data_IF_775663364931
#
_entry.id   IF_775663364931
#
_cell.length_a   1.000
_cell.length_b   1.000
_cell.length_c   1.000
_cell.angle_alpha   90.00
_cell.angle_beta   90.00
_cell.angle_gamma   90.00
#
_symmetry.space_group_name_H-M   'P 1'
#
loop_
_entity.id
_entity.type
_entity.pdbx_description
1 polymer ?
#
# COMPACT_ATOMS: atom_id res chain seq x y z
N UNK A 1 -5.76 0.09 -24.40
CA UNK A 1 -4.80 1.02 -23.92
C UNK A 1 -5.75 1.98 -22.68
N UNK A 2 -4.62 2.30 -22.12
CA UNK A 2 -5.48 3.29 -21.50
C UNK A 2 -5.19 4.85 -21.45
N UNK A 3 -5.87 5.55 -21.37
CA UNK A 3 -6.05 7.56 -21.06
C UNK A 3 -6.49 7.86 -19.76
N UNK A 4 -6.00 8.78 -19.33
CA UNK A 4 -6.04 9.61 -18.13
C UNK A 4 -7.18 10.88 -18.33
N UNK A 5 -8.14 11.41 -17.64
CA UNK A 5 -8.87 12.40 -17.64
C UNK A 5 -9.20 13.12 -16.69
N UNK A 6 -9.17 14.34 -16.82
CA UNK A 6 -8.95 15.14 -15.52
C UNK A 6 -10.51 15.54 -15.21
N UNK A 7 -10.87 15.61 -14.37
CA UNK A 7 -11.86 15.68 -13.58
C UNK A 7 -12.04 17.22 -13.11
N UNK A 8 -12.77 18.14 -14.01
CA UNK A 8 -12.58 19.03 -13.40
C UNK A 8 -12.96 20.13 -12.34
N UNK A 9 -13.64 19.70 -11.24
CA UNK A 9 -14.64 19.91 -10.40
C UNK A 9 -13.71 19.21 -8.99
N UNK A 10 -13.03 17.62 -9.32
CA UNK A 10 -12.37 17.28 -8.19
C UNK A 10 -10.75 17.92 -8.52
N UNK A 11 -10.35 18.35 -9.71
CA UNK A 11 -8.84 18.78 -10.05
C UNK A 11 -8.14 17.34 -9.92
N UNK A 12 -8.78 16.27 -10.09
CA UNK A 12 -8.16 15.00 -10.24
C UNK A 12 -7.85 14.60 -11.57
N UNK A 13 -6.76 13.76 -11.61
CA UNK A 13 -6.66 12.66 -13.46
C UNK A 13 -7.33 11.23 -12.20
N UNK A 14 -8.40 11.00 -13.77
CA UNK A 14 -9.35 9.76 -13.12
C UNK A 14 -8.12 8.99 -14.85
N UNK A 15 -7.92 7.54 -14.49
CA UNK A 15 -7.61 6.75 -15.35
C UNK A 15 -8.28 5.91 -15.72
N UNK A 16 -8.91 5.83 -17.45
CA UNK A 16 -9.49 5.00 -17.72
C UNK A 16 -9.21 4.26 -18.85
N UNK A 17 -8.96 2.72 -18.50
CA UNK A 17 -8.83 1.31 -18.51
C UNK A 17 -9.54 0.46 -19.26
N UNK A 18 -10.13 0.42 -20.17
CA UNK A 18 -11.23 -0.46 -20.57
C UNK A 18 -11.01 -1.92 -20.41
N UNK A 19 -10.04 -2.27 -20.97
CA UNK A 19 -9.73 -4.10 -21.02
C UNK A 19 -9.32 -4.50 -19.73
N UNK A 20 -9.04 -3.73 -18.75
CA UNK A 20 -9.45 -4.64 -17.82
C UNK A 20 -10.69 -5.47 -17.13
N UNK A 21 -11.33 -4.86 -17.84
CA UNK A 21 -13.13 -5.88 -17.65
C UNK A 21 -12.74 -7.04 -18.11
N UNK A 22 -11.52 -7.16 -19.20
CA UNK A 22 -11.52 -8.96 -19.36
C UNK A 22 -10.30 -9.48 -18.51
N UNK A 23 -10.02 -9.14 -17.17
CA UNK A 23 -9.12 -9.37 -16.25
C UNK A 23 -9.90 -11.34 -15.67
N UNK A 24 -8.94 -12.21 -15.61
CA UNK A 24 -9.54 -12.80 -14.90
C UNK A 24 -9.94 -12.58 -13.40
N UNK A 25 -10.98 -13.45 -13.00
CA UNK A 25 -11.42 -13.40 -11.64
C UNK A 25 -11.88 -15.10 -10.47
N UNK A 26 -10.55 -14.85 -9.48
CA UNK A 26 -11.20 -16.14 -8.73
C UNK A 26 -10.71 -17.62 -9.35
N UNK A 27 -10.37 -17.43 -9.99
CA UNK A 27 -9.94 -19.42 -11.04
C UNK A 27 -9.65 -20.14 -9.99
N UNK A 28 -9.74 -21.10 -10.47
CA UNK A 28 -9.64 -22.52 -9.81
C UNK A 28 -8.32 -22.42 -9.48
N UNK A 29 -7.60 -23.14 -8.37
CA UNK A 29 -5.82 -22.87 -8.16
C UNK A 29 -5.26 -23.11 -9.71
N UNK A 30 -5.74 -24.83 -10.39
CA UNK A 30 -4.96 -25.34 -11.06
C UNK A 30 -5.12 -24.28 -12.56
N UNK A 31 -5.66 -23.39 -12.49
CA UNK A 31 -5.65 -22.29 -13.62
C UNK A 31 -5.33 -21.10 -13.23
N UNK A 32 -4.88 -20.71 -12.05
CA UNK A 32 -4.60 -19.61 -11.63
C UNK A 32 -2.88 -19.14 -11.96
N UNK A 33 -2.53 -17.62 -12.76
CA UNK A 33 -1.89 -17.52 -13.40
C UNK A 33 -0.67 -17.04 -12.72
N UNK A 34 -0.63 -17.37 -11.17
CA UNK A 34 0.90 -16.69 -10.27
C UNK A 34 1.32 -17.73 -9.78
N UNK A 35 0.63 -18.90 -10.45
CA UNK A 35 1.03 -20.51 -9.51
C UNK A 35 2.63 -20.81 -10.85
N UNK A 36 3.68 -20.99 -10.46
CA UNK A 36 4.60 -21.73 -10.79
C UNK A 36 4.61 -22.58 -12.46
N UNK A 37 4.89 -22.42 -12.91
CA UNK A 37 5.05 -23.39 -14.43
C UNK A 37 5.53 -24.45 -14.26
N UNK A 38 5.15 -25.78 -14.10
CA UNK A 38 5.68 -27.09 -13.45
C UNK A 38 5.36 -27.70 -15.24
N UNK A 39 6.00 -29.39 -14.99
CA UNK A 39 6.03 -29.98 -15.77
C UNK A 39 4.32 -30.51 -16.01
N UNK A 40 3.76 -30.60 -14.92
CA UNK A 40 2.33 -30.72 -14.88
C UNK A 40 1.17 -29.85 -14.56
N UNK A 41 1.46 -28.19 -15.12
CA UNK A 41 0.77 -27.24 -15.39
C UNK A 41 -0.44 -27.63 -16.96
N UNK A 42 -1.38 -27.49 -16.50
CA UNK A 42 -2.18 -27.31 -17.74
C UNK A 42 -2.22 -26.12 -18.65
N UNK A 43 -1.52 -25.23 -18.14
CA UNK A 43 -1.31 -24.18 -19.23
C UNK A 43 0.20 -23.36 -18.51
N UNK A 44 0.43 -22.59 -19.60
CA UNK A 44 0.96 -21.87 -18.81
C UNK A 44 1.32 -20.92 -18.05
N UNK A 45 1.80 -20.50 -17.08
CA UNK A 45 1.57 -19.32 -16.02
C UNK A 45 2.12 -18.09 -16.61
N UNK A 46 2.25 -16.78 -15.83
CA UNK A 46 3.05 -15.37 -15.96
C UNK A 46 4.27 -16.22 -15.22
N UNK A 47 4.40 -17.15 -14.32
CA UNK A 47 5.56 -17.55 -14.08
C UNK A 47 6.52 -18.59 -14.40
N UNK A 48 7.09 -18.39 -15.60
CA UNK A 48 8.15 -20.01 -16.53
C UNK A 48 9.14 -20.57 -15.53
N UNK A 49 8.91 -20.52 -13.96
CA UNK A 49 9.87 -21.12 -13.14
C UNK A 49 8.95 -22.51 -12.51
N UNK A 50 9.53 -23.31 -11.68
CA UNK A 50 8.93 -24.52 -11.38
C UNK A 50 8.89 -24.42 -9.51
N UNK A 51 9.76 -22.91 -9.14
CA UNK A 51 9.74 -22.47 -8.19
C UNK A 51 10.48 -20.93 -8.10
N UNK A 52 10.17 -20.26 -6.71
CA UNK A 52 10.68 -19.21 -6.42
C UNK A 52 10.23 -19.11 -5.03
N UNK A 53 11.30 -17.42 -4.52
CA UNK A 53 11.09 -16.77 -3.60
C UNK A 53 9.55 -16.21 -3.53
N UNK A 54 10.39 -14.95 -4.72
CA UNK A 54 9.75 -13.91 -4.59
C UNK A 54 10.07 -13.22 -6.39
N UNK A 55 8.59 -12.89 -7.24
CA UNK A 55 8.73 -12.68 -8.13
C UNK A 55 8.27 -11.25 -8.89
N UNK A 56 8.70 -10.70 -9.66
CA UNK A 56 8.19 -9.01 -9.89
C UNK A 56 8.14 -9.16 -11.31
N UNK A 57 6.70 -8.78 -11.83
CA UNK A 57 6.82 -8.28 -13.50
C UNK A 57 6.03 -7.63 -13.83
N UNK A 58 6.16 -7.06 -14.87
CA UNK A 58 4.43 -6.15 -15.42
C UNK A 58 3.04 -6.26 -15.19
N UNK A 59 2.50 -6.11 -14.90
CA UNK A 59 0.83 -6.30 -14.80
C UNK A 59 0.15 -6.41 -16.09
N UNK A 60 0.04 -7.74 -17.07
CA UNK A 60 -0.91 -8.17 -18.03
C UNK A 60 -1.70 -7.27 -18.10
N UNK A 61 -2.61 -6.78 -17.08
CA UNK A 61 -3.74 -6.06 -17.35
C UNK A 61 -3.49 -4.56 -16.32
N UNK A 62 -2.33 -3.79 -16.68
CA UNK A 62 -1.47 -2.48 -16.41
C UNK A 62 -2.63 -1.09 -16.47
N UNK A 63 -3.43 -0.74 -15.55
CA UNK A 63 -4.04 0.88 -15.95
C UNK A 63 -3.07 1.79 -16.53
N UNK A 64 -1.40 1.85 -16.32
CA UNK A 64 -0.67 2.31 -16.75
C UNK A 64 0.27 1.98 -17.40
N UNK A 65 0.95 2.77 -18.56
CA UNK A 65 2.01 1.82 -19.82
C UNK A 65 3.38 2.79 -19.67
N UNK A 66 4.65 1.59 -19.53
CA UNK A 66 5.58 2.82 -19.77
C UNK A 66 5.54 3.68 -21.08
N UNK A 67 5.03 3.28 -22.36
CA UNK A 67 4.67 3.42 -23.64
C UNK A 67 2.93 3.39 -23.82
N UNK A 68 2.13 4.26 -23.12
CA UNK A 68 1.06 4.23 -23.30
C UNK A 68 -0.10 4.45 -24.45
N UNK A 69 1.08 5.13 -25.73
CA UNK A 69 0.61 5.22 -26.83
C UNK A 69 0.10 6.69 -26.75
N UNK A 70 -1.11 6.95 -27.38
CA UNK A 70 -1.55 8.36 -27.55
C UNK A 70 -3.44 7.98 -27.48
N UNK A 71 -3.52 9.27 -26.62
CA UNK A 71 -5.37 8.77 -26.29
C UNK A 71 -6.06 8.59 -27.20
N UNK A 72 -7.46 7.71 -26.69
CA UNK A 72 -7.94 7.18 -28.64
C UNK A 72 -9.25 8.81 -28.54
N UNK A 73 -9.36 9.60 -27.63
CA UNK A 73 -10.28 10.55 -27.57
C UNK A 73 -9.46 12.04 -27.67
N UNK A 74 -10.02 12.38 -28.31
CA UNK A 74 -9.39 14.13 -28.34
C UNK A 74 -10.72 14.89 -27.17
N UNK A 75 -9.76 15.63 -26.40
CA UNK A 75 -10.70 16.64 -25.90
C UNK A 75 -10.98 17.82 -26.19
N UNK A 76 -12.05 18.21 -26.18
CA UNK A 76 -12.66 18.89 -26.57
C UNK A 76 -13.15 20.45 -24.79
N UNK A 77 -13.33 21.16 -25.66
CA UNK A 77 -13.77 22.64 -24.58
C UNK A 77 -12.72 22.85 -23.39
N UNK A 78 -13.28 23.04 -22.69
CA UNK A 78 -12.29 22.68 -21.22
C UNK A 78 -11.92 21.42 -21.07
N UNK A 79 -12.07 20.52 -21.11
CA UNK A 79 -11.80 18.95 -21.20
C UNK A 79 -9.98 18.85 -21.34
N UNK A 80 -9.55 17.75 -20.61
CA UNK A 80 -7.76 17.59 -20.71
C UNK A 80 -8.04 16.14 -20.45
N UNK A 81 -7.09 15.41 -21.61
CA UNK A 81 -6.72 14.01 -21.88
C UNK A 81 -5.40 14.06 -22.05
N UNK A 82 -4.90 12.54 -21.31
CA UNK A 82 -3.53 12.66 -21.65
C UNK A 82 -3.82 10.79 -22.03
N UNK A 83 -2.15 10.60 -21.87
CA UNK A 83 -2.05 9.18 -22.47
C UNK A 83 -1.51 8.80 -20.57
N UNK A 84 -2.07 7.43 -20.27
CA UNK A 84 -1.57 6.74 -18.97
C UNK A 84 -0.35 6.03 -18.77
N UNK A 85 0.17 7.16 -18.61
CA UNK A 85 1.77 6.74 -18.59
C UNK A 85 2.00 6.42 -17.08
N UNK A 86 3.01 5.61 -16.71
CA UNK A 86 3.17 5.26 -15.47
C UNK A 86 3.28 3.84 -15.87
N UNK A 87 4.03 3.28 -14.72
CA UNK A 87 3.94 1.62 -14.69
C UNK A 87 3.34 0.77 -13.37
N UNK A 88 2.98 -0.60 -13.92
CA UNK A 88 2.19 -1.55 -12.55
C UNK A 88 3.19 -3.13 -12.69
N UNK A 89 3.68 -2.96 -11.61
CA UNK A 89 4.02 -4.38 -11.28
C UNK A 89 3.45 -5.65 -10.41
N UNK A 90 3.43 -6.83 -10.89
CA UNK A 90 2.79 -7.60 -9.18
C UNK A 90 3.88 -8.06 -9.21
N UNK A 91 3.64 -8.38 -8.00
CA UNK A 91 4.89 -8.87 -6.50
C UNK A 91 3.93 -10.04 -6.45
N UNK A 92 4.54 -11.36 -6.71
CA UNK A 92 4.24 -12.60 -5.80
C UNK A 92 5.26 -12.69 -5.19
N UNK A 93 4.38 -13.08 -3.51
CA UNK A 93 5.53 -13.48 -2.71
C UNK A 93 5.87 -15.01 -2.51
N UNK A 94 5.24 -15.95 -2.92
CA UNK A 94 5.27 -17.44 -2.60
C UNK A 94 5.21 -18.30 -3.88
N UNK A 95 6.06 -19.65 -3.81
CA UNK A 95 5.06 -20.47 -5.05
C UNK A 95 4.52 -21.03 -4.23
N UNK A 96 4.21 -21.32 -3.64
CA UNK A 96 2.60 -21.96 -2.56
C UNK A 96 1.20 -20.93 -3.04
N UNK A 97 0.68 -21.50 -2.89
CA UNK A 97 -0.85 -20.88 -3.54
C UNK A 97 -1.82 -20.80 -2.37
N UNK A 98 -1.54 -21.73 -1.22
CA UNK A 98 -2.58 -21.61 -0.50
C UNK A 98 -1.79 -20.54 0.87
N UNK A 99 -0.39 -20.22 0.73
CA UNK A 99 -0.34 -19.52 2.34
C UNK A 99 -0.83 -17.80 1.65
N UNK A 100 -0.37 -17.15 2.65
CA UNK A 100 -0.84 -15.31 2.73
C UNK A 100 0.28 -14.43 3.24
N UNK A 101 0.82 -13.56 2.87
CA UNK A 101 1.60 -12.49 3.66
C UNK A 101 1.77 -12.92 5.23
N UNK A 102 0.77 -12.98 6.15
CA UNK A 102 0.58 -13.38 7.04
C UNK A 102 1.81 -15.05 7.34
N UNK A 103 2.04 -15.79 6.28
CA UNK A 103 2.02 -16.91 6.63
C UNK A 103 3.57 -17.63 6.21
N UNK A 104 3.51 -16.37 4.93
CA UNK A 104 5.33 -17.18 4.87
C UNK A 104 6.52 -16.72 5.52
N UNK A 105 6.27 -15.97 6.85
CA UNK A 105 7.67 -15.65 7.91
C UNK A 105 8.14 -14.82 7.76
N UNK A 106 9.17 -14.26 8.80
CA UNK A 106 9.88 -13.58 8.75
C UNK A 106 10.97 -13.15 7.81
N UNK A 107 11.98 -14.38 7.05
CA UNK A 107 12.72 -14.58 6.37
C UNK A 107 12.01 -13.89 5.41
N UNK A 108 11.18 -14.24 4.17
CA UNK A 108 10.08 -13.94 3.83
C UNK A 108 9.57 -12.41 3.79
N UNK A 109 9.51 -12.11 4.44
CA UNK A 109 8.94 -10.45 5.11
C UNK A 109 9.87 -9.86 4.37
N UNK A 110 11.17 -10.17 5.06
CA UNK A 110 12.28 -9.61 4.88
C UNK A 110 12.75 -9.57 3.41
N UNK A 111 12.97 -10.15 2.86
CA UNK A 111 13.04 -10.42 1.04
C UNK A 111 12.50 -9.12 0.32
N UNK A 112 11.21 -9.45 1.28
CA UNK A 112 10.06 -8.77 0.57
C UNK A 112 10.18 -7.17 0.92
N UNK A 113 10.55 -6.60 2.41
CA UNK A 113 10.94 -5.32 2.28
C UNK A 113 12.24 -4.85 1.29
N UNK A 114 13.11 -5.69 0.83
CA UNK A 114 14.28 -5.38 0.18
C UNK A 114 14.03 -5.46 -1.67
N UNK A 115 13.08 -6.30 -1.92
CA UNK A 115 12.66 -5.89 -3.13
C UNK A 115 11.72 -4.82 -2.92
N UNK A 116 10.94 -4.59 -2.31
CA UNK A 116 10.02 -3.25 -2.42
C UNK A 116 11.20 -1.94 -2.05
N UNK A 117 12.07 -2.13 -1.46
CA UNK A 117 13.35 -0.82 -1.54
C UNK A 117 13.95 -0.69 -2.84
N UNK A 118 13.97 -2.19 -3.40
CA UNK A 118 15.24 -2.26 -4.84
C UNK A 118 14.12 -1.86 -6.19
N UNK A 119 12.71 -2.54 -5.98
CA UNK A 119 11.87 -1.25 -7.41
C UNK A 119 11.55 -0.05 -7.04
N UNK A 120 11.83 0.46 -5.76
CA UNK A 120 11.80 2.07 -5.44
C UNK A 120 12.58 2.53 -6.24
N UNK A 121 13.65 2.20 -5.84
CA UNK A 121 15.19 2.87 -6.18
C UNK A 121 15.00 2.58 -8.10
N UNK A 122 14.93 1.52 -8.78
CA UNK A 122 14.89 1.18 -9.90
C UNK A 122 13.62 2.14 -10.58
N UNK A 123 12.59 1.75 -10.19
CA UNK A 123 11.55 3.06 -11.08
C UNK A 123 11.89 4.60 -10.61
N UNK A 124 12.41 4.95 -9.64
CA UNK A 124 12.54 6.51 -9.36
C UNK A 124 13.65 6.85 -10.58
N UNK A 125 14.74 6.10 -10.78
CA UNK A 125 15.56 6.08 -12.09
C UNK A 125 15.63 6.20 -13.06
N UNK A 126 14.03 5.18 -13.67
CA UNK A 126 13.35 5.30 -14.87
C UNK A 126 12.26 6.78 -14.73
N UNK A 127 12.03 7.63 -13.72
CA UNK A 127 11.45 9.05 -13.86
C UNK A 127 10.49 8.86 -13.27
N UNK A 128 10.24 7.51 -12.67
CA UNK A 128 8.72 8.09 -11.96
C UNK A 128 8.43 9.19 -11.04
N UNK A 129 7.78 10.06 -10.70
CA UNK A 129 7.66 10.82 -9.64
C UNK A 129 6.86 10.27 -8.12
N UNK A 130 6.63 9.40 -8.10
CA UNK A 130 5.94 8.34 -6.93
C UNK A 130 5.74 6.85 -7.68
N UNK A 131 6.27 6.16 -6.17
CA UNK A 131 6.50 4.69 -6.57
C UNK A 131 5.65 4.07 -4.96
N UNK A 132 4.46 3.45 -5.11
CA UNK A 132 3.58 2.98 -4.04
C UNK A 132 3.48 1.27 -4.09
N UNK A 133 4.44 0.82 -3.84
CA UNK A 133 3.73 -0.61 -3.18
C UNK A 133 2.28 -0.57 -2.22
N UNK A 134 1.84 -1.84 -2.93
CA UNK A 134 0.87 -2.21 -1.97
C UNK A 134 0.03 -3.47 -1.97
N UNK A 135 -0.84 -4.06 -1.18
CA UNK A 135 -1.62 -5.16 -1.75
C UNK A 135 -2.81 -5.05 -1.21
N UNK A 136 -4.19 -6.01 -2.04
CA UNK A 136 -4.99 -6.00 -1.79
C UNK A 136 -5.35 -7.50 -1.51
N UNK A 137 -5.85 -7.85 -0.11
CA UNK A 137 -5.76 -9.07 0.50
C UNK A 137 -7.35 -8.93 0.00
N UNK A 138 -8.02 -10.62 -0.07
CA UNK A 138 -9.66 -10.97 -0.26
C UNK A 138 -10.20 -10.16 -1.30
N UNK A 139 -11.30 -10.90 -1.39
CA UNK A 139 -12.54 -10.61 -2.00
C UNK A 139 -13.05 -9.77 -2.17
N UNK A 140 -13.34 -9.47 -0.81
CA UNK A 140 -14.45 -8.25 -0.65
C UNK A 140 -13.77 -7.05 -0.83
N UNK A 141 -12.22 -6.45 -0.88
CA UNK A 141 -11.86 -5.51 -1.43
C UNK A 141 -11.55 -5.88 -3.01
N UNK A 142 -12.34 -6.77 -4.15
CA UNK A 142 -11.51 -6.43 -5.19
C UNK A 142 -10.41 -7.42 -5.40
N UNK A 143 -9.95 -8.17 -4.56
CA UNK A 143 -8.38 -8.89 -5.47
C UNK A 143 -9.13 -10.01 -6.55
N UNK A 144 -9.04 -10.39 -7.65
CA UNK A 144 -9.21 -11.10 -8.07
C UNK A 144 -8.44 -12.40 -8.59
N UNK A 145 -7.30 -12.63 -7.89
CA UNK A 145 -6.41 -13.68 -7.25
C UNK A 145 -6.19 -14.39 -6.13
N UNK A 146 -6.42 -15.67 -5.65
CA UNK A 146 -6.08 -15.64 -4.42
C UNK A 146 -4.91 -15.84 -4.15
N UNK A 147 -3.72 -16.24 -4.80
CA UNK A 147 -2.35 -16.62 -5.16
C UNK A 147 -1.49 -15.22 -4.32
N UNK A 148 -1.26 -15.37 -3.46
CA UNK A 148 -0.76 -14.62 -2.46
C UNK A 148 0.35 -13.21 -2.98
N UNK A 149 -0.05 -12.19 -3.56
CA UNK A 149 0.49 -11.34 -4.24
C UNK A 149 0.35 -9.84 -3.98
N UNK A 150 1.11 -8.60 -4.11
CA UNK A 150 0.92 -7.34 -4.68
C UNK A 150 1.04 -6.42 -5.46
N UNK A 151 1.38 -5.56 -5.70
CA UNK A 151 2.07 -4.86 -6.31
C UNK A 151 2.37 -3.31 -6.45
N UNK A 152 3.33 -3.08 -7.48
CA UNK A 152 3.86 -1.91 -7.38
C UNK A 152 3.21 -0.52 -8.20
N UNK A 153 2.92 -0.17 -7.95
CA UNK A 153 2.23 0.76 -9.05
C UNK A 153 3.53 2.00 -8.86
N UNK A 154 3.93 2.91 -10.57
CA UNK A 154 4.55 3.88 -10.44
C UNK A 154 4.17 5.16 -11.26
N UNK A 155 3.69 6.20 -10.51
CA UNK A 155 3.31 7.27 -11.27
C UNK A 155 3.89 8.18 -11.86
N UNK A 156 3.52 9.30 -12.44
CA UNK A 156 4.15 10.44 -13.39
C UNK A 156 3.78 11.44 -12.47
N UNK A 157 3.24 11.67 -11.41
CA UNK A 157 3.25 12.65 -10.69
C UNK A 157 2.49 12.23 -9.40
N UNK A 158 2.87 12.52 -8.27
CA UNK A 158 2.43 12.26 -7.31
C UNK A 158 1.15 12.27 -7.23
N UNK A 159 -0.13 11.02 -6.75
CA UNK A 159 -1.46 11.01 -6.53
C UNK A 159 -2.01 11.61 -5.34
N UNK A 160 -3.39 12.38 -5.52
CA UNK A 160 -4.25 13.53 -4.96
C UNK A 160 -4.16 13.04 -3.13
N UNK A 161 -4.14 11.55 -2.83
CA UNK A 161 -3.88 11.84 -1.58
C UNK A 161 -2.54 11.71 -0.56
N UNK A 162 -1.88 11.28 -1.22
CA UNK A 162 -0.50 11.44 -0.71
C UNK A 162 0.33 12.85 -0.63
N UNK A 163 -0.54 13.52 -1.92
CA UNK A 163 0.14 14.98 -2.36
C UNK A 163 -0.90 15.85 -0.75
N UNK A 164 -2.07 15.51 -0.75
CA UNK A 164 -2.69 15.91 0.05
C UNK A 164 -1.88 15.88 1.87
N UNK A 165 -1.35 14.65 2.26
CA UNK A 165 -0.26 14.49 3.37
C UNK A 165 0.45 15.21 3.13
N UNK A 166 1.50 15.30 2.20
CA UNK A 166 2.72 15.79 2.26
C UNK A 166 1.90 17.30 2.63
N UNK A 167 1.54 17.85 1.72
CA UNK A 167 0.74 19.78 2.08
C UNK A 167 0.73 19.74 3.40
N UNK A 168 -0.01 19.27 4.19
CA UNK A 168 -0.10 19.28 5.65
C UNK A 168 1.19 18.94 6.62
N UNK A 169 1.94 17.93 5.93
CA UNK A 169 3.00 17.74 6.59
C UNK A 169 4.20 18.98 6.20
N UNK A 170 4.18 20.07 4.73
CA UNK A 170 4.76 21.10 5.19
C UNK A 170 4.31 22.10 5.22
N UNK A 171 2.90 22.20 5.89
CA UNK A 171 2.15 23.27 6.47
C UNK A 171 3.04 23.11 8.19
N UNK A 172 3.12 21.86 8.53
CA UNK A 172 2.95 21.58 9.95
C UNK A 172 5.00 21.58 9.88
N UNK A 173 6.02 21.72 9.65
CA UNK A 173 6.70 22.08 8.81
C UNK A 173 7.53 23.30 8.95
N UNK A 174 6.50 24.13 8.45
CA UNK A 174 6.79 25.72 8.14
C UNK A 174 6.57 26.46 9.55
N UNK A 175 5.38 25.82 10.40
CA UNK A 175 4.87 26.20 11.74
C UNK A 175 5.67 25.54 12.88
N UNK A 176 6.28 24.93 12.78
CA UNK A 176 7.11 24.18 14.02
C UNK A 176 8.51 23.54 13.91
N UNK A 177 8.92 23.76 12.32
CA UNK A 177 10.21 23.16 12.49
C UNK A 177 10.41 21.87 12.08
N UNK A 178 9.57 20.58 12.29
CA UNK A 178 9.34 19.25 13.26
C UNK A 178 8.46 18.78 11.74
N UNK A 179 8.75 17.42 11.70
CA UNK A 179 8.43 16.11 11.18
C UNK A 179 6.75 16.12 11.59
N UNK A 180 5.34 16.30 11.01
CA UNK A 180 4.28 15.80 11.47
C UNK A 180 4.38 14.45 12.11
N UNK A 181 4.75 13.29 11.46
CA UNK A 181 4.65 12.30 11.60
C UNK A 181 5.42 11.78 12.69
N UNK A 182 6.85 12.46 12.98
CA UNK A 182 7.88 12.29 14.24
C UNK A 182 6.85 12.75 15.26
N UNK A 183 6.14 13.56 15.50
CA UNK A 183 5.22 14.63 16.19
C UNK A 183 4.37 13.73 16.70
N UNK A 184 3.57 12.58 15.83
CA UNK A 184 1.80 12.42 15.63
C UNK A 184 2.75 10.57 16.81
N UNK A 185 4.08 10.25 16.68
CA UNK A 185 4.64 9.24 17.07
C UNK A 185 4.69 9.44 18.17
N UNK A 186 4.97 10.76 18.41
CA UNK A 186 5.65 11.06 20.28
C UNK A 186 4.56 10.84 20.72
N UNK A 187 3.29 11.60 20.49
CA UNK A 187 2.30 11.75 20.86
C UNK A 187 1.72 10.77 21.34
N UNK A 188 1.65 9.07 20.33
CA UNK A 188 1.19 8.34 20.37
C UNK A 188 1.70 7.08 21.32
N UNK A 189 3.63 7.27 21.59
CA UNK A 189 3.88 7.25 22.58
C UNK A 189 3.61 7.42 23.90
N UNK A 190 3.09 8.78 23.81
CA UNK A 190 2.73 9.35 25.28
C UNK A 190 1.37 8.99 25.75
N UNK A 191 0.86 8.95 25.09
CA UNK A 191 -0.78 8.32 25.38
C UNK A 191 -0.80 6.69 25.80
N UNK A 192 -0.16 6.11 24.60
CA UNK A 192 -0.05 4.40 24.32
C UNK A 192 -1.14 3.65 24.27
N UNK A 193 -2.45 4.36 24.35
CA UNK A 193 -3.92 3.62 24.22
C UNK A 193 -4.15 3.06 23.45
N UNK A 194 -3.62 3.61 22.01
CA UNK A 194 -3.63 3.08 20.66
C UNK A 194 -2.62 2.58 19.91
N UNK A 195 -1.69 2.76 20.96
CA UNK A 195 -0.14 1.60 20.25
C UNK A 195 -0.86 -0.05 20.51
N UNK A 196 -0.40 -0.71 19.20
CA UNK A 196 -0.53 -1.93 18.69
C UNK A 196 0.67 -2.99 19.31
N UNK A 197 1.77 -2.74 18.73
CA UNK A 197 3.06 -3.51 18.42
C UNK A 197 4.19 -1.78 18.62
N UNK A 198 5.17 -2.47 19.45
CA UNK A 198 6.56 -1.86 19.35
C UNK A 198 7.62 -2.45 19.82
N UNK A 199 8.39 -2.57 18.44
CA UNK A 199 10.30 -2.81 18.71
C UNK A 199 11.06 -1.70 18.72
N UNK A 200 12.10 -1.58 18.80
CA UNK A 200 13.06 -1.15 18.93
C UNK A 200 13.50 0.19 17.88
N UNK A 201 12.76 0.07 16.97
CA UNK A 201 12.46 0.63 15.72
C UNK A 201 11.70 1.28 15.27
N UNK A 202 10.56 0.40 15.18
CA UNK A 202 9.02 0.74 14.57
C UNK A 202 8.01 0.82 15.86
N UNK A 203 7.20 1.40 15.15
CA UNK A 203 5.51 1.38 15.89
C UNK A 203 4.41 1.21 15.13
N UNK A 204 4.00 0.38 15.63
CA UNK A 204 2.50 0.01 15.03
C UNK A 204 1.48 0.93 15.86
N UNK A 205 0.33 1.45 15.22
CA UNK A 205 -0.54 1.86 16.12
C UNK A 205 -2.14 2.17 15.38
N UNK A 206 -2.91 2.10 15.82
CA UNK A 206 -4.51 2.52 15.50
C UNK A 206 -4.29 4.40 15.12
N UNK A 207 -4.66 4.78 14.25
CA UNK A 207 -4.64 6.08 13.83
C UNK A 207 -5.62 6.98 14.85
N UNK A 208 -5.01 8.21 15.55
CA UNK A 208 -6.29 9.43 16.35
C UNK A 208 -7.45 9.11 15.95
N UNK A 209 -7.78 9.49 14.50
CA UNK A 209 -8.35 8.95 13.11
C UNK A 209 -8.71 8.59 12.16
N UNK A 210 -9.08 7.31 12.56
CA UNK A 210 -8.74 6.29 12.00
C UNK A 210 -9.91 6.27 10.63
N UNK A 211 -9.76 5.82 9.78
CA UNK A 211 -10.82 6.01 8.50
C UNK A 211 -11.48 4.35 8.46
N UNK A 212 -11.01 3.44 8.85
CA UNK A 212 -11.31 1.85 8.90
C UNK A 212 -10.97 1.49 10.11
N UNK A 213 -12.13 0.22 10.83
CA UNK A 213 -12.26 -0.19 11.47
C UNK A 213 -11.02 -0.28 12.67
N UNK A 214 -10.31 -1.07 11.78
CA UNK A 214 -9.00 -1.67 12.39
C UNK A 214 -7.48 -1.02 11.70
N UNK A 215 -8.09 0.11 11.07
CA UNK A 215 -6.48 0.74 10.69
C UNK A 215 -5.32 1.16 11.39
N UNK A 216 -4.03 0.42 11.05
CA UNK A 216 -2.65 0.34 11.26
C UNK A 216 -2.24 0.94 10.70
N UNK A 217 -0.92 2.20 11.32
CA UNK A 217 -0.43 2.28 10.76
C UNK A 217 1.16 2.42 11.26
N UNK A 218 2.06 1.99 10.56
CA UNK A 218 3.29 1.73 11.01
C UNK A 218 4.47 2.62 10.76
N UNK A 219 5.50 2.98 11.40
CA UNK A 219 6.35 4.04 11.04
C UNK A 219 7.62 3.71 11.70
N UNK A 220 8.67 3.74 11.55
CA UNK A 220 9.87 4.18 12.34
C UNK A 220 10.29 4.73 13.29
N UNK A 221 10.44 5.20 14.52
CA UNK A 221 10.56 6.11 15.73
C UNK A 221 11.39 6.91 15.35
N UNK A 222 12.25 7.33 14.04
CA UNK A 222 13.03 8.21 13.43
C UNK A 222 12.73 8.44 12.51
N UNK A 223 13.14 9.68 11.75
CA UNK A 223 12.58 10.31 11.08
C UNK A 223 13.51 9.96 9.72
N UNK A 224 13.12 8.80 9.53
CA UNK A 224 13.14 8.39 7.25
C UNK A 224 11.88 8.42 6.69
N UNK A 225 12.07 8.58 5.12
CA UNK A 225 11.72 9.53 4.61
C UNK A 225 10.82 7.88 3.38
N UNK A 226 11.85 7.34 3.23
CA UNK A 226 11.34 6.45 2.46
C UNK A 226 12.14 4.81 3.28
N UNK A 227 11.58 3.48 2.07
CA UNK A 227 11.86 2.11 2.16
C UNK A 227 13.53 2.33 2.07
N UNK A 228 13.70 3.01 0.95
CA UNK A 228 15.58 2.67 0.54
C UNK A 228 16.58 3.27 1.54
N UNK A 229 15.91 4.02 2.09
CA UNK A 229 17.12 4.53 3.47
C UNK A 229 17.08 3.77 4.90
N UNK A 230 16.22 3.03 4.83
CA UNK A 230 16.42 1.95 5.99
C UNK A 230 17.72 1.05 5.17
N UNK A 231 18.38 0.98 6.51
CA UNK A 231 20.23 -0.22 6.49
C UNK A 231 19.25 -1.67 7.04
N UNK A 232 20.13 -2.44 6.94
CA UNK A 232 19.90 -3.99 6.74
C UNK A 232 19.08 -4.18 8.41
N UNK A 233 19.43 -3.77 9.53
CA UNK A 233 18.92 -3.94 10.44
C UNK A 233 17.78 -3.73 11.42
N UNK A 234 17.43 -2.24 10.28
CA UNK A 234 16.08 -1.84 10.22
C UNK A 234 15.01 -2.33 9.60
N UNK A 235 15.44 -3.21 8.37
CA UNK A 235 14.42 -3.45 7.35
C UNK A 235 14.54 -5.33 8.31
N UNK A 236 15.18 -6.01 9.10
CA UNK A 236 15.11 -7.12 9.38
C UNK A 236 14.04 -6.74 10.60
N UNK A 237 14.02 -5.41 11.06
CA UNK A 237 13.19 -5.21 12.52
C UNK A 237 11.86 -4.58 12.02
N UNK A 238 11.38 -4.21 10.37
CA UNK A 238 10.29 -4.02 9.67
C UNK A 238 9.72 -5.25 9.95
N UNK A 239 10.49 -6.68 9.42
CA UNK A 239 10.31 -7.29 9.04
C UNK A 239 9.67 -8.54 9.76
N UNK A 240 10.20 -8.14 11.13
CA UNK A 240 9.64 -8.95 12.53
C UNK A 240 8.84 -8.64 12.91
N UNK A 241 8.62 -7.13 13.04
CA UNK A 241 7.07 -6.38 13.37
C UNK A 241 6.11 -6.71 12.51
N UNK A 242 5.95 -7.07 11.02
CA UNK A 242 5.04 -7.19 10.07
C UNK A 242 5.07 -8.75 10.44
N UNK A 243 5.50 -9.78 10.87
CA UNK A 243 5.74 -11.36 11.29
C UNK A 243 4.96 -11.13 12.44
N UNK A 244 4.39 -10.28 13.44
CA UNK A 244 3.74 -10.66 14.18
C UNK A 244 2.61 -9.40 13.82
N UNK A 245 2.22 -8.39 13.64
CA UNK A 245 1.55 -7.73 13.16
C UNK A 245 -0.11 -8.42 12.07
N UNK A 246 0.52 -8.77 11.11
CA UNK A 246 -0.27 -9.98 9.78
C UNK A 246 -1.42 -10.79 10.63
N UNK A 247 -0.36 -11.58 11.39
CA UNK A 247 -0.84 -13.17 12.15
C UNK A 247 -2.21 -12.48 13.11
N UNK A 248 -2.13 -11.44 13.60
CA UNK A 248 -3.12 -10.56 14.64
C UNK A 248 -3.74 -9.98 13.71
N UNK A 249 -4.35 -9.74 13.12
CA UNK A 249 -5.01 -9.41 11.92
C UNK A 249 -6.19 -10.30 11.82
N UNK A 250 -5.27 -11.78 11.40
CA UNK A 250 -5.94 -13.17 10.84
C UNK A 250 -6.63 -13.58 12.01
N UNK A 251 -6.03 -13.81 13.75
CA UNK A 251 -6.56 -14.00 14.63
C UNK A 251 -7.78 -13.05 14.87
N UNK A 252 -7.70 -12.01 14.87
CA UNK A 252 -8.95 -10.68 15.52
C UNK A 252 -10.60 -11.70 14.86
N UNK A 253 -10.75 -12.09 14.04
CA UNK A 253 -12.16 -12.74 13.95
C UNK A 253 -12.07 -14.44 13.41
N UNK A 254 -11.10 -15.04 13.79
CA UNK A 254 -10.58 -16.37 13.39
C UNK A 254 -10.74 -16.74 11.83
N UNK A 255 -10.48 -15.39 10.96
CA UNK A 255 -10.39 -16.19 9.53
C UNK A 255 -9.47 -15.32 9.14
N UNK A 256 -8.84 -15.48 7.93
CA UNK A 256 -7.39 -14.64 7.11
C UNK A 256 -8.30 -13.10 7.03
N UNK A 257 -7.91 -11.97 7.41
CA UNK A 257 -8.40 -11.05 7.44
C UNK A 257 -7.94 -10.12 6.29
N UNK A 258 -8.89 -10.00 5.41
CA UNK A 258 -8.79 -8.79 4.51
C UNK A 258 -8.54 -7.71 4.73
N UNK A 259 -7.77 -6.74 3.60
CA UNK A 259 -7.34 -5.53 4.15
C UNK A 259 -6.67 -4.73 2.48
N UNK A 260 -6.24 -3.79 2.85
CA UNK A 260 -5.64 -2.70 2.34
C UNK A 260 -4.38 -2.40 2.32
N UNK A 261 -3.27 -2.93 2.18
CA UNK A 261 -2.13 -2.45 2.75
C UNK A 261 -1.40 -1.56 1.95
N UNK A 262 -0.58 -0.13 1.95
CA UNK A 262 -0.01 0.38 0.96
C UNK A 262 1.19 1.06 1.99
N UNK A 263 2.36 0.71 1.13
CA UNK A 263 3.76 1.58 1.39
C UNK A 263 3.78 2.97 1.24
N UNK A 264 3.61 4.08 1.69
CA UNK A 264 3.63 5.70 1.27
C UNK A 264 4.95 6.10 2.14
N UNK A 265 5.96 6.43 1.00
CA UNK A 265 7.71 7.15 1.19
C UNK A 265 7.44 8.31 0.07
N UNK A 266 8.97 9.26 0.40
CA UNK A 266 9.07 10.15 -0.01
C UNK A 266 8.48 10.03 -2.17
N UNK A 267 8.26 11.44 -2.43
CA UNK A 267 8.19 11.40 -3.81
C UNK A 267 9.73 11.01 -4.54
N UNK A 268 9.39 10.21 -5.97
CA UNK A 268 11.08 9.71 -6.60
C UNK A 268 11.82 11.29 -7.34
N UNK A 269 10.82 11.97 -7.66
CA UNK A 269 11.38 12.77 -8.67
C UNK A 269 10.26 14.43 -8.32
N UNK A 270 11.24 15.30 -8.57
CA UNK A 270 10.97 16.91 -9.19
C UNK A 270 10.85 17.32 -7.61
N UNK A 271 10.60 18.64 -7.78
CA UNK A 271 10.92 19.65 -6.84
C UNK A 271 9.43 19.56 -6.29
N UNK A 272 9.56 19.28 -4.77
CA UNK A 272 8.01 19.58 -4.28
C UNK A 272 6.70 20.67 -4.68
N UNK A 273 5.65 20.11 -5.55
CA UNK A 273 4.80 20.98 -6.01
C UNK A 273 3.31 21.24 -5.16
N UNK A 274 4.20 21.65 -3.81
CA UNK A 274 3.64 21.67 -2.40
C UNK A 274 3.19 23.24 -2.45
N UNK A 275 2.14 24.01 -2.35
CA UNK A 275 2.08 25.16 -1.98
C UNK A 275 2.69 25.48 -0.98
N UNK A 276 3.42 26.62 -1.06
CA UNK A 276 3.57 27.41 0.53
C UNK A 276 5.61 26.80 1.21
N UNK A 277 5.28 25.57 0.41
CA UNK A 277 7.04 24.66 0.62
C UNK A 277 7.93 25.25 -0.49
N UNK A 278 9.13 25.19 0.00
CA UNK A 278 10.44 25.26 -0.71
C UNK A 278 11.39 24.38 -0.72
N UNK A 279 11.33 23.50 0.36
CA UNK A 279 12.29 22.82 1.11
C UNK A 279 12.34 21.52 0.08
N UNK A 280 12.92 20.16 0.51
CA UNK A 280 13.09 19.01 -0.21
C UNK A 280 12.10 18.30 0.34
N UNK A 281 11.75 17.03 -0.48
CA UNK A 281 10.71 15.93 -0.59
C UNK A 281 11.01 15.25 1.06
N UNK A 282 11.90 14.85 1.30
CA UNK A 282 12.54 13.83 2.79
C UNK A 282 12.35 14.86 3.85
N UNK A 283 12.06 16.18 3.73
CA UNK A 283 11.78 16.70 5.09
C UNK A 283 10.52 16.92 5.68
N UNK A 284 9.98 16.74 4.55
CA UNK A 284 8.33 16.59 5.12
C UNK A 284 7.44 15.20 4.29
N UNK A 285 8.44 14.20 3.92
CA UNK A 285 8.06 12.85 4.33
C UNK A 285 8.37 11.90 5.03
N UNK A 286 7.44 11.16 5.72
CA UNK A 286 8.15 9.99 6.54
C UNK A 286 7.55 8.71 5.75
N UNK A 287 8.60 7.71 6.17
CA UNK A 287 7.89 6.17 5.78
C UNK A 287 6.58 5.85 6.68
N UNK A 288 5.66 5.32 6.05
CA UNK A 288 4.32 4.54 7.00
C UNK A 288 3.72 3.89 5.79
N UNK A 289 3.36 2.78 6.37
CA UNK A 289 2.65 1.33 6.11
C UNK A 289 1.44 1.89 6.12
N UNK A 290 0.27 1.39 6.31
CA UNK A 290 -1.10 1.60 6.24
C UNK A 290 -2.14 0.71 5.62
N UNK A 291 -2.42 -0.19 7.03
CA UNK A 291 -3.27 -1.04 6.53
C UNK A 291 -4.54 -0.63 6.85
N UNK A 292 -5.53 -0.96 6.34
CA UNK A 292 -7.00 -0.84 5.74
C UNK A 292 -8.11 -2.11 5.60
N UNK A 293 -8.02 -2.47 6.98
CA UNK A 293 -9.12 -3.54 7.08
C UNK A 293 -10.76 -3.40 6.95
N UNK A 294 -12.07 -3.14 6.17
CA UNK A 294 -12.69 -3.41 5.79
C UNK A 294 -13.95 -3.93 7.24
N UNK A 295 -13.54 -4.89 7.62
CA UNK A 295 -14.41 -5.71 8.53
C UNK A 295 -14.81 -4.73 10.06
N UNK A 296 -15.88 -4.81 10.27
CA UNK A 296 -16.23 -4.01 11.54
C UNK A 296 -16.48 -5.30 12.57
N UNK A 297 -16.87 -6.04 12.28
CA UNK A 297 -16.70 -7.53 13.09
C UNK A 297 -17.04 -8.39 11.88
N UNK A 298 -16.64 -9.96 12.66
CA UNK A 298 -16.56 -11.21 12.20
C UNK A 298 -17.57 -11.50 10.57
N UNK A 299 -19.06 -10.59 10.65
CA UNK A 299 -19.78 -10.23 9.38
C UNK A 299 -20.32 -9.41 9.02
N UNK A 300 -19.68 -8.01 9.32
CA UNK A 300 -20.23 -6.88 9.25
C UNK A 300 -18.92 -6.37 8.16
N UNK A 301 -19.22 -5.64 7.51
CA UNK A 301 -18.04 -4.82 6.46
C UNK A 301 -18.58 -3.46 6.79
N UNK A 302 -17.45 -2.59 6.55
CA UNK A 302 -17.70 -0.67 6.67
C UNK A 302 -17.52 -0.67 4.94
N UNK A 303 -18.54 -0.34 4.19
CA UNK A 303 -18.83 0.30 2.93
C UNK A 303 -18.10 1.61 3.07
N UNK A 304 -17.52 1.69 2.00
CA UNK A 304 -17.94 4.05 1.85
C UNK A 304 -18.62 3.53 0.84
N UNK A 305 -19.72 4.69 1.44
CA UNK A 305 -20.56 5.26 1.04
C UNK A 305 -20.84 6.48 1.11
N UNK A 306 -22.46 7.22 0.83
CA UNK A 306 -22.72 8.37 0.55
C UNK A 306 -21.99 10.13 1.29
N UNK A 307 -21.71 9.66 2.90
CA UNK A 307 -20.77 10.18 3.07
C UNK A 307 -19.45 10.26 3.03
N UNK A 308 -18.63 9.35 2.84
CA UNK A 308 -17.35 9.30 2.72
C UNK A 308 -16.93 9.12 1.29
N UNK A 309 -17.46 8.40 -0.05
CA UNK A 309 -17.46 8.86 -1.17
C UNK A 309 -17.65 10.29 -2.08
N UNK A 310 -18.95 11.00 -1.23
CA UNK A 310 -19.34 11.94 -2.02
C UNK A 310 -19.21 13.72 -0.86
N UNK A 311 -18.76 13.19 0.13
CA UNK A 311 -18.70 14.34 1.27
C UNK A 311 -17.46 14.23 1.75
N UNK A 312 -16.04 13.03 1.23
CA UNK A 312 -15.25 12.93 1.78
C UNK A 312 -15.05 12.69 3.60
N UNK A 313 -16.59 12.64 3.96
CA UNK A 313 -16.57 12.47 5.88
C UNK A 313 -16.36 11.24 6.19
N UNK A 314 -15.47 10.65 6.70
CA UNK A 314 -15.37 9.38 7.36
C UNK A 314 -16.47 9.22 8.66
N UNK A 315 -16.84 7.92 8.90
CA UNK A 315 -17.59 7.58 9.99
C UNK A 315 -17.34 6.10 10.36
N UNK A 316 -16.63 6.15 11.26
CA UNK A 316 -15.77 4.94 12.05
C UNK A 316 -16.69 4.49 13.64
N UNK A 317 -17.04 3.44 13.53
CA UNK A 317 -18.21 2.22 14.37
C UNK A 317 -17.56 1.94 15.52
N UNK A 318 -15.95 1.59 15.27
CA UNK A 318 -14.81 1.17 16.78
C UNK A 318 -14.25 2.46 17.03
N UNK A 319 -14.44 2.38 18.31
CA UNK A 319 -13.14 3.30 18.82
C UNK A 319 -12.01 2.76 18.74
N UNK A 320 -10.76 3.88 18.14
CA UNK A 320 -9.42 3.40 18.40
C UNK A 320 -8.66 3.05 19.03
N UNK A 321 -8.83 2.68 20.62
CA UNK A 321 -8.34 2.60 21.52
C UNK A 321 -8.82 1.17 22.10
N UNK A 322 -10.37 0.98 21.51
CA UNK A 322 -10.63 -0.60 21.20
C UNK A 322 -10.52 -1.33 20.30
N UNK A 323 -10.19 -0.63 19.10
CA UNK A 323 -9.45 -1.19 18.31
C UNK A 323 -8.01 -1.69 18.49
N UNK A 324 -7.27 -1.06 19.30
CA UNK A 324 -6.04 -1.38 19.80
C UNK A 324 -5.72 -2.27 20.46
N UNK A 325 -6.75 -2.38 21.18
CA UNK A 325 -6.56 -3.20 22.61
C UNK A 325 -6.97 -4.71 22.08
N UNK A 326 -7.67 -4.77 21.38
CA UNK A 326 -8.45 -5.96 20.59
C UNK A 326 -7.30 -6.08 19.70
N UNK A 327 -6.73 -5.74 18.98
CA UNK A 327 -5.62 -6.52 18.03
C UNK A 327 -4.22 -6.56 18.80
N UNK A 328 -3.84 -5.97 20.30
CA UNK A 328 -3.13 -6.09 20.95
C UNK A 328 -3.16 -7.76 21.73
N UNK A 329 -4.44 -7.65 21.77
CA UNK A 329 -5.11 -9.18 22.79
C UNK A 329 -4.81 -10.41 21.21
N UNK A 330 -4.65 -10.44 20.16
CA UNK A 330 -4.18 -10.93 18.97
C UNK A 330 -3.04 -11.43 18.77
N UNK A 331 -1.90 -10.95 19.34
CA UNK A 331 -0.64 -10.75 18.74
C UNK A 331 0.08 -11.42 19.22
N UNK A 332 0.80 -12.79 18.37
CA UNK A 332 1.63 -13.89 18.73
C UNK A 332 2.24 -13.30 20.13
N UNK A 333 2.94 -14.56 21.13
CA UNK A 333 3.78 -14.46 21.76
C UNK A 333 5.19 -14.19 21.37
N UNK A 334 5.38 -13.25 22.02
CA UNK A 334 6.88 -12.98 21.18
C UNK A 334 8.24 -14.10 21.57
N UNK A 335 9.00 -13.55 20.60
CA UNK A 335 10.48 -14.82 21.33
C UNK A 335 10.43 -14.20 22.77
N UNK A 336 10.81 -15.49 23.23
CA UNK A 336 10.77 -15.62 24.96
C UNK A 336 12.17 -14.75 25.28
#
# INVERSE_FOLDING_TARGET
>A
MSERRYDRRSGQWVTVATHRQDRTFLPPAHYCPLCPTTADSAVATEIGRPDFEIVVFDNRFSSMWPDPGRPKVTATGGNRVESAHGRCEVVVYSADHNTTLAGVGASRLRLLVDVWADRYLVLAAEGYAYVMPFENKGEVIGATLEHPHGQIYAFPAVPSRPLRALSTAAEHRASTGRCLTCDELADELADGSRLVLATDGFLAWVPFAPRFPYEVHVAPRWHVSGLPDLDEEQRDDLAGLLARLLPAYDRLFGFSLPYVMAVQGRPTGGDPQVAGWSGSWPEISHLLLEFAPPHRSESKLKYLAGAELMGGAFVIDVAPEQAAARLRATLPAGPA
#
